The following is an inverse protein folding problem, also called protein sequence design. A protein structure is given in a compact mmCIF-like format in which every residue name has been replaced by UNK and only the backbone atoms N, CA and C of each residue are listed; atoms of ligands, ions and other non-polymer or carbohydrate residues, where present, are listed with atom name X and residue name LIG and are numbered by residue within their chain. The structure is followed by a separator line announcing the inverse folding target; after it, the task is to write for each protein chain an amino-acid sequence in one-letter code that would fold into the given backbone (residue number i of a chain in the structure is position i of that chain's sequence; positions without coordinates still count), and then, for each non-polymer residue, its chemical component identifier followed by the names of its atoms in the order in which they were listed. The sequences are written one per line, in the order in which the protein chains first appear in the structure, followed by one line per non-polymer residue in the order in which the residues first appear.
data_IF_147985623893
#
_entry.id   IF_147985623893
#
_cell.length_a   1.000
_cell.length_b   1.000
_cell.length_c   1.000
_cell.angle_alpha   90.00
_cell.angle_beta   90.00
_cell.angle_gamma   90.00
#
_symmetry.space_group_name_H-M   'P 1'
#
loop_
_entity.id
_entity.type
_entity.pdbx_description
1 polymer ?
2 water ?
#
# COMPACT_ATOMS: atom_id res chain seq x y z
N UNK A 12 -16.97 3.97 -25.90
CA UNK A 12 -16.59 2.69 -25.20
C UNK A 12 -17.87 2.15 -24.59
N UNK A 13 -18.32 1.01 -25.11
CA UNK A 13 -19.51 0.33 -24.56
C UNK A 13 -19.23 -0.11 -23.12
N UNK A 14 -18.06 -0.73 -22.95
CA UNK A 14 -17.71 -1.33 -21.65
C UNK A 14 -17.12 -0.34 -20.64
N UNK A 15 -16.58 0.78 -21.13
CA UNK A 15 -16.17 1.87 -20.25
C UNK A 15 -17.39 2.44 -19.55
N UNK A 16 -18.48 2.59 -20.26
CA UNK A 16 -19.67 3.14 -19.64
C UNK A 16 -20.28 2.18 -18.61
N UNK A 17 -20.18 0.87 -18.84
CA UNK A 17 -20.83 -0.06 -17.93
C UNK A 17 -19.99 -0.14 -16.61
N UNK A 18 -18.68 -0.03 -16.79
CA UNK A 18 -17.71 -0.05 -15.72
C UNK A 18 -17.90 1.16 -14.80
N UNK A 19 -18.13 2.33 -15.41
CA UNK A 19 -18.46 3.52 -14.67
C UNK A 19 -19.71 3.36 -13.83
N UNK A 20 -20.74 2.71 -14.38
CA UNK A 20 -22.00 2.55 -13.64
C UNK A 20 -21.87 1.50 -12.51
N UNK A 21 -21.12 0.47 -12.79
CA UNK A 21 -20.89 -0.64 -11.86
C UNK A 21 -20.00 -0.19 -10.68
N UNK A 22 -18.95 0.58 -10.98
CA UNK A 22 -18.10 1.22 -9.96
C UNK A 22 -18.88 2.12 -9.04
N UNK A 23 -19.77 2.96 -9.61
CA UNK A 23 -20.58 3.87 -8.81
C UNK A 23 -21.56 3.10 -7.93
N UNK A 24 -22.15 2.04 -8.47
CA UNK A 24 -23.12 1.25 -7.71
C UNK A 24 -22.45 0.26 -6.71
N UNK A 25 -21.15 0.02 -6.85
CA UNK A 25 -20.44 -0.86 -5.91
C UNK A 25 -20.66 -2.34 -6.21
N UNK A 26 -20.75 -2.64 -7.49
CA UNK A 26 -21.14 -3.99 -7.96
C UNK A 26 -19.83 -4.69 -8.26
N UNK A 27 -19.23 -5.30 -7.22
CA UNK A 27 -17.84 -5.72 -7.32
C UNK A 27 -17.66 -6.88 -8.28
N UNK A 28 -18.67 -7.73 -8.32
CA UNK A 28 -18.74 -8.79 -9.31
C UNK A 28 -18.72 -8.23 -10.76
N UNK A 29 -19.57 -7.24 -11.05
CA UNK A 29 -19.67 -6.68 -12.39
C UNK A 29 -18.40 -5.96 -12.78
N UNK A 30 -17.79 -5.27 -11.81
CA UNK A 30 -16.54 -4.61 -12.04
C UNK A 30 -15.46 -5.57 -12.44
N UNK A 31 -15.39 -6.70 -11.74
CA UNK A 31 -14.36 -7.66 -11.98
C UNK A 31 -14.53 -8.27 -13.40
N UNK A 32 -15.80 -8.44 -13.80
CA UNK A 32 -16.20 -9.12 -15.06
C UNK A 32 -15.85 -8.19 -16.20
N UNK A 33 -16.25 -6.92 -16.06
CA UNK A 33 -15.95 -5.95 -17.10
C UNK A 33 -14.47 -5.78 -17.29
N UNK A 34 -13.69 -5.68 -16.22
CA UNK A 34 -12.25 -5.57 -16.40
C UNK A 34 -11.64 -6.83 -17.06
N UNK A 35 -12.24 -8.00 -16.79
CA UNK A 35 -11.76 -9.26 -17.37
C UNK A 35 -12.09 -9.26 -18.86
N UNK A 36 -13.21 -8.64 -19.21
CA UNK A 36 -13.64 -8.56 -20.58
C UNK A 36 -12.77 -7.54 -21.36
N UNK A 37 -12.16 -6.58 -20.67
CA UNK A 37 -11.23 -5.63 -21.28
C UNK A 37 -11.65 -4.16 -21.21
N UNK A 38 -12.57 -3.84 -20.29
CA UNK A 38 -13.04 -2.46 -20.16
C UNK A 38 -11.88 -1.55 -19.69
N UNK A 39 -11.86 -0.34 -20.25
CA UNK A 39 -10.83 0.62 -19.97
C UNK A 39 -11.00 1.06 -18.51
N UNK A 40 -9.95 0.82 -17.73
CA UNK A 40 -9.98 1.07 -16.30
C UNK A 40 -10.05 2.60 -16.05
N UNK A 41 -9.54 3.39 -16.99
CA UNK A 41 -9.63 4.85 -16.91
C UNK A 41 -10.65 5.45 -17.85
N UNK A 42 -11.72 4.73 -18.12
CA UNK A 42 -12.81 5.28 -18.87
C UNK A 42 -13.42 6.55 -18.19
N UNK A 43 -13.83 7.53 -18.99
CA UNK A 43 -14.44 8.73 -18.44
C UNK A 43 -15.87 8.95 -18.81
N UNK A 44 -16.62 9.47 -17.84
CA UNK A 44 -17.91 9.99 -18.09
C UNK A 44 -17.80 11.41 -18.68
N UNK A 45 -18.94 12.05 -18.83
CA UNK A 45 -19.07 13.33 -19.54
C UNK A 45 -18.63 14.47 -18.65
N UNK A 46 -18.28 14.17 -17.40
CA UNK A 46 -17.67 15.12 -16.49
C UNK A 46 -16.19 14.91 -16.31
N UNK A 47 -15.63 13.91 -17.00
CA UNK A 47 -14.21 13.57 -16.97
C UNK A 47 -13.84 12.62 -15.86
N UNK A 48 -14.84 12.13 -15.15
CA UNK A 48 -14.62 11.23 -14.04
C UNK A 48 -14.46 9.79 -14.46
N UNK A 49 -13.39 9.17 -13.93
CA UNK A 49 -13.10 7.74 -14.12
C UNK A 49 -13.80 6.88 -13.05
N UNK A 50 -13.78 5.58 -13.21
CA UNK A 50 -14.42 4.72 -12.20
C UNK A 50 -13.80 4.93 -10.84
N UNK A 51 -12.48 5.17 -10.77
CA UNK A 51 -11.82 5.42 -9.53
C UNK A 51 -12.36 6.71 -8.86
N UNK A 52 -12.52 7.81 -9.60
CA UNK A 52 -13.25 8.99 -9.07
C UNK A 52 -14.60 8.61 -8.47
N UNK A 53 -15.38 7.85 -9.22
CA UNK A 53 -16.79 7.61 -8.85
C UNK A 53 -16.89 6.77 -7.58
N UNK A 54 -16.08 5.73 -7.51
CA UNK A 54 -15.98 4.87 -6.33
C UNK A 54 -15.39 5.61 -5.14
N UNK A 55 -14.41 6.48 -5.38
CA UNK A 55 -13.78 7.27 -4.27
C UNK A 55 -14.74 8.28 -3.69
N UNK A 56 -15.62 8.80 -4.54
CA UNK A 56 -16.57 9.79 -4.10
C UNK A 56 -17.69 9.16 -3.29
N UNK A 57 -18.25 8.07 -3.79
CA UNK A 57 -19.41 7.43 -3.15
C UNK A 57 -18.96 6.60 -1.94
N UNK A 58 -17.69 6.17 -1.91
CA UNK A 58 -17.14 5.47 -0.77
C UNK A 58 -17.05 3.96 -0.89
N UNK A 59 -17.00 3.43 -2.10
CA UNK A 59 -16.81 1.96 -2.27
C UNK A 59 -15.36 1.54 -2.26
N UNK A 60 -14.83 1.29 -1.07
CA UNK A 60 -13.42 0.99 -0.91
C UNK A 60 -12.96 -0.23 -1.70
N UNK A 61 -13.76 -1.28 -1.72
CA UNK A 61 -13.40 -2.54 -2.46
C UNK A 61 -13.28 -2.31 -3.96
N UNK A 62 -14.10 -1.42 -4.49
CA UNK A 62 -13.98 -1.03 -5.90
C UNK A 62 -12.72 -0.18 -6.16
N UNK A 63 -12.51 0.83 -5.28
CA UNK A 63 -11.25 1.56 -5.34
C UNK A 63 -10.05 0.60 -5.41
N UNK A 64 -10.03 -0.40 -4.53
CA UNK A 64 -8.89 -1.32 -4.42
C UNK A 64 -8.70 -2.09 -5.72
N UNK A 65 -9.76 -2.60 -6.27
CA UNK A 65 -9.60 -3.46 -7.41
C UNK A 65 -9.22 -2.63 -8.64
N UNK A 66 -9.75 -1.42 -8.75
CA UNK A 66 -9.39 -0.53 -9.86
C UNK A 66 -7.92 -0.21 -9.79
N UNK A 67 -7.43 0.14 -8.60
CA UNK A 67 -6.03 0.43 -8.41
C UNK A 67 -5.12 -0.81 -8.73
N UNK A 68 -5.63 -1.99 -8.48
CA UNK A 68 -4.82 -3.20 -8.78
C UNK A 68 -4.82 -3.48 -10.27
N UNK A 69 -5.79 -2.94 -10.97
CA UNK A 69 -5.93 -3.11 -12.41
C UNK A 69 -5.36 -1.87 -13.13
N UNK A 70 -4.51 -1.12 -12.47
CA UNK A 70 -3.76 -0.03 -13.11
C UNK A 70 -4.48 1.30 -13.30
N UNK A 71 -5.56 1.53 -12.54
CA UNK A 71 -6.26 2.83 -12.53
C UNK A 71 -5.28 3.95 -12.20
N UNK A 72 -5.43 5.08 -12.89
CA UNK A 72 -4.63 6.27 -12.65
C UNK A 72 -5.05 6.95 -11.36
N UNK A 73 -4.21 6.83 -10.37
CA UNK A 73 -4.52 7.32 -9.01
C UNK A 73 -4.68 8.84 -9.02
N UNK A 74 -4.03 9.51 -9.99
CA UNK A 74 -4.12 10.97 -10.11
C UNK A 74 -4.88 11.52 -11.28
N UNK A 75 -5.81 10.74 -11.80
CA UNK A 75 -6.64 11.22 -12.88
C UNK A 75 -7.44 12.50 -12.48
N UNK A 76 -7.57 13.38 -13.47
CA UNK A 76 -8.23 14.67 -13.31
C UNK A 76 -9.56 14.68 -14.02
N UNK A 77 -10.63 15.08 -13.34
CA UNK A 77 -11.88 15.34 -14.04
C UNK A 77 -11.88 16.79 -14.53
N UNK A 78 -12.96 17.20 -15.15
CA UNK A 78 -13.05 18.49 -15.79
C UNK A 78 -13.02 19.66 -14.77
N UNK A 79 -13.34 19.36 -13.50
CA UNK A 79 -13.24 20.35 -12.42
C UNK A 79 -11.86 20.36 -11.81
N UNK A 80 -10.94 19.54 -12.32
CA UNK A 80 -9.58 19.43 -11.85
C UNK A 80 -9.44 18.59 -10.60
N UNK A 81 -10.46 17.80 -10.26
CA UNK A 81 -10.45 17.01 -9.03
C UNK A 81 -9.85 15.63 -9.30
N UNK A 82 -9.00 15.17 -8.38
CA UNK A 82 -8.46 13.83 -8.37
C UNK A 82 -9.33 13.02 -7.42
N UNK A 83 -9.21 11.70 -7.51
CA UNK A 83 -9.94 10.83 -6.58
C UNK A 83 -9.71 11.22 -5.13
N UNK A 84 -8.51 11.59 -4.76
CA UNK A 84 -8.18 12.00 -3.42
C UNK A 84 -8.99 13.20 -2.95
N UNK A 85 -9.19 14.16 -3.83
CA UNK A 85 -10.05 15.32 -3.52
C UNK A 85 -11.42 14.86 -3.10
N UNK A 86 -11.94 13.91 -3.86
CA UNK A 86 -13.34 13.52 -3.66
C UNK A 86 -13.52 12.71 -2.40
N UNK A 87 -12.60 11.76 -2.17
CA UNK A 87 -12.63 10.93 -0.98
C UNK A 87 -12.42 11.77 0.30
N UNK A 88 -11.51 12.75 0.22
CA UNK A 88 -11.28 13.65 1.36
C UNK A 88 -12.50 14.51 1.71
N UNK A 89 -13.10 15.12 0.72
CA UNK A 89 -14.30 15.96 0.85
C UNK A 89 -15.42 15.12 1.42
N UNK A 90 -15.53 13.87 0.99
CA UNK A 90 -16.65 13.04 1.48
C UNK A 90 -16.42 12.24 2.74
N UNK A 91 -15.27 12.41 3.36
CA UNK A 91 -14.98 11.77 4.64
C UNK A 91 -14.60 10.28 4.57
N UNK A 92 -14.13 9.80 3.44
CA UNK A 92 -13.85 8.36 3.32
C UNK A 92 -12.43 8.07 3.68
N UNK A 93 -12.18 7.95 4.98
CA UNK A 93 -10.82 7.86 5.53
C UNK A 93 -10.02 6.66 4.97
N UNK A 94 -10.65 5.50 4.90
CA UNK A 94 -9.92 4.31 4.39
C UNK A 94 -9.52 4.42 2.89
N UNK A 95 -10.37 5.06 2.11
CA UNK A 95 -10.08 5.32 0.70
C UNK A 95 -8.93 6.34 0.65
N UNK A 96 -8.99 7.40 1.45
CA UNK A 96 -7.89 8.36 1.44
C UNK A 96 -6.60 7.65 1.70
N UNK A 97 -6.58 6.79 2.70
CA UNK A 97 -5.38 6.06 3.09
C UNK A 97 -4.83 5.19 1.94
N UNK A 98 -5.70 4.50 1.21
CA UNK A 98 -5.27 3.57 0.15
C UNK A 98 -4.80 4.37 -1.06
N UNK A 99 -5.49 5.47 -1.38
CA UNK A 99 -5.09 6.33 -2.50
C UNK A 99 -3.67 6.91 -2.25
N UNK A 100 -3.44 7.38 -1.03
CA UNK A 100 -2.12 7.85 -0.67
C UNK A 100 -1.05 6.73 -0.74
N UNK A 101 -1.38 5.54 -0.28
CA UNK A 101 -0.42 4.43 -0.33
C UNK A 101 -0.07 4.14 -1.80
N UNK A 102 -1.00 4.29 -2.71
CA UNK A 102 -0.74 4.13 -4.12
C UNK A 102 -0.29 5.39 -4.82
N UNK A 103 0.20 6.37 -4.10
CA UNK A 103 0.88 7.49 -4.76
C UNK A 103 0.04 8.68 -5.17
N UNK A 104 -1.13 8.82 -4.57
CA UNK A 104 -1.96 9.99 -4.86
C UNK A 104 -1.13 11.23 -4.47
N UNK A 105 -1.28 12.29 -5.22
CA UNK A 105 -0.64 13.58 -4.97
C UNK A 105 -1.40 14.30 -3.87
N UNK A 106 -0.77 14.42 -2.74
CA UNK A 106 -1.38 14.95 -1.52
C UNK A 106 -1.71 16.44 -1.66
N UNK A 107 -1.00 17.11 -2.56
CA UNK A 107 -1.12 18.54 -2.76
C UNK A 107 -1.71 18.92 -4.11
N UNK A 108 -2.48 18.04 -4.72
CA UNK A 108 -3.14 18.36 -5.96
C UNK A 108 -4.12 19.53 -5.80
N UNK A 109 -4.16 20.45 -6.76
CA UNK A 109 -5.04 21.59 -6.63
C UNK A 109 -6.07 21.54 -7.72
N UNK A 110 -7.32 21.74 -7.36
CA UNK A 110 -8.37 21.69 -8.38
C UNK A 110 -8.52 23.06 -9.11
N UNK A 111 -9.61 23.19 -9.85
CA UNK A 111 -9.98 24.41 -10.58
C UNK A 111 -9.95 25.70 -9.74
N UNK A 112 -10.41 25.68 -8.49
CA UNK A 112 -10.31 26.84 -7.62
C UNK A 112 -9.16 26.81 -6.60
N UNK A 113 -8.22 25.90 -6.78
CA UNK A 113 -7.05 25.82 -5.93
C UNK A 113 -7.29 25.09 -4.64
N UNK A 114 -8.42 24.44 -4.52
CA UNK A 114 -8.60 23.60 -3.33
C UNK A 114 -7.70 22.41 -3.41
N UNK A 115 -7.03 22.11 -2.30
CA UNK A 115 -6.29 20.84 -2.16
C UNK A 115 -7.13 19.88 -1.34
N UNK A 116 -6.75 18.60 -1.26
CA UNK A 116 -7.43 17.66 -0.35
C UNK A 116 -7.49 18.12 1.10
N UNK A 117 -6.44 18.75 1.60
CA UNK A 117 -6.51 19.37 2.92
C UNK A 117 -7.58 20.44 3.07
N UNK A 118 -7.72 21.36 2.09
CA UNK A 118 -8.85 22.32 2.18
C UNK A 118 -10.18 21.60 2.31
N UNK A 119 -10.41 20.60 1.45
CA UNK A 119 -11.70 19.96 1.39
C UNK A 119 -12.01 19.17 2.68
N UNK A 120 -11.02 18.49 3.24
CA UNK A 120 -11.25 17.73 4.44
C UNK A 120 -11.41 18.68 5.63
N UNK A 121 -10.66 19.76 5.65
CA UNK A 121 -10.86 20.77 6.73
C UNK A 121 -12.26 21.39 6.66
N UNK A 122 -12.75 21.67 5.46
CA UNK A 122 -14.04 22.31 5.29
C UNK A 122 -15.19 21.40 5.71
N UNK A 123 -15.01 20.09 5.63
CA UNK A 123 -16.06 19.16 6.11
C UNK A 123 -15.78 18.56 7.51
N UNK A 124 -14.74 19.03 8.17
CA UNK A 124 -14.53 18.73 9.55
C UNK A 124 -13.98 17.35 9.83
N UNK A 125 -13.31 16.76 8.84
CA UNK A 125 -12.84 15.41 8.95
C UNK A 125 -11.44 15.42 9.52
N UNK A 126 -11.32 15.41 10.85
CA UNK A 126 -10.02 15.51 11.52
C UNK A 126 -9.03 14.39 11.22
N UNK A 127 -9.51 13.15 11.24
CA UNK A 127 -8.65 11.98 10.98
C UNK A 127 -8.06 12.06 9.58
N UNK A 128 -8.88 12.46 8.63
CA UNK A 128 -8.37 12.68 7.26
C UNK A 128 -7.34 13.80 7.21
N UNK A 129 -7.64 14.93 7.84
CA UNK A 129 -6.66 16.01 7.91
C UNK A 129 -5.31 15.52 8.48
N UNK A 130 -5.34 14.75 9.56
CA UNK A 130 -4.12 14.18 10.18
C UNK A 130 -3.31 13.33 9.18
N UNK A 131 -3.97 12.49 8.42
CA UNK A 131 -3.25 11.63 7.48
C UNK A 131 -2.73 12.40 6.30
N UNK A 132 -3.51 13.32 5.79
CA UNK A 132 -2.98 14.20 4.75
C UNK A 132 -1.71 14.94 5.17
N UNK A 133 -1.73 15.45 6.39
CA UNK A 133 -0.58 16.16 6.94
C UNK A 133 0.63 15.23 7.02
N UNK A 134 0.41 14.00 7.46
CA UNK A 134 1.53 13.03 7.46
C UNK A 134 2.13 12.77 6.10
N UNK A 135 1.29 12.74 5.08
CA UNK A 135 1.75 12.52 3.74
C UNK A 135 2.29 13.80 3.10
N UNK A 136 2.33 14.88 3.84
CA UNK A 136 3.03 16.05 3.34
C UNK A 136 2.15 17.19 2.81
N UNK A 137 0.86 17.22 3.16
CA UNK A 137 -0.05 18.27 2.73
C UNK A 137 0.52 19.61 3.20
N UNK A 138 0.38 20.60 2.33
CA UNK A 138 0.94 21.97 2.51
C UNK A 138 -0.08 22.80 3.22
N UNK A 139 0.24 23.11 4.46
CA UNK A 139 -0.64 23.87 5.33
C UNK A 139 -0.72 25.34 4.93
N UNK A 140 0.22 25.80 4.11
CA UNK A 140 0.21 27.18 3.60
C UNK A 140 -0.47 27.39 2.24
N UNK A 141 -0.88 26.31 1.58
CA UNK A 141 -1.51 26.35 0.32
C UNK A 141 -2.77 27.21 0.38
N UNK A 142 -2.81 28.20 -0.49
CA UNK A 142 -4.00 29.04 -0.63
C UNK A 142 -4.82 28.59 -1.82
N UNK A 143 -6.14 28.60 -1.67
CA UNK A 143 -7.01 28.44 -2.85
C UNK A 143 -7.05 29.73 -3.64
N UNK A 144 -7.87 29.80 -4.68
CA UNK A 144 -7.88 31.00 -5.56
C UNK A 144 -8.40 32.29 -4.90
N UNK A 145 -9.11 32.13 -3.77
CA UNK A 145 -9.68 33.23 -2.99
C UNK A 145 -8.82 33.60 -1.81
N UNK A 146 -7.65 32.98 -1.72
CA UNK A 146 -6.68 33.25 -0.69
C UNK A 146 -6.76 32.50 0.64
N UNK A 147 -7.65 31.51 0.74
CA UNK A 147 -7.92 30.80 1.99
C UNK A 147 -6.96 29.60 2.13
N UNK A 148 -6.39 29.46 3.30
CA UNK A 148 -5.71 28.22 3.68
C UNK A 148 -6.67 27.31 4.42
N UNK A 149 -6.23 26.07 4.60
CA UNK A 149 -7.01 25.14 5.37
C UNK A 149 -7.25 25.69 6.78
N UNK A 150 -6.20 26.26 7.38
CA UNK A 150 -6.34 26.90 8.69
C UNK A 150 -7.45 27.96 8.66
N UNK A 151 -7.43 28.85 7.66
CA UNK A 151 -8.46 29.91 7.55
C UNK A 151 -9.83 29.32 7.51
N UNK A 152 -9.96 28.22 6.78
CA UNK A 152 -11.24 27.52 6.70
C UNK A 152 -11.69 27.09 8.08
N UNK A 153 -10.76 26.55 8.85
CA UNK A 153 -11.08 26.02 10.16
C UNK A 153 -11.53 27.14 11.12
N UNK A 154 -10.91 28.31 11.03
CA UNK A 154 -11.36 29.48 11.79
C UNK A 154 -12.75 29.99 11.32
N UNK A 155 -12.95 30.14 10.01
CA UNK A 155 -14.26 30.52 9.47
C UNK A 155 -15.40 29.64 9.94
N UNK A 156 -15.09 28.36 10.15
CA UNK A 156 -16.11 27.35 10.49
C UNK A 156 -16.30 27.19 11.99
N UNK A 157 -15.48 27.87 12.77
CA UNK A 157 -15.53 27.77 14.22
C UNK A 157 -15.09 26.42 14.77
N UNK A 158 -14.35 25.66 13.96
CA UNK A 158 -13.83 24.34 14.35
C UNK A 158 -12.47 24.49 15.04
N UNK A 159 -12.46 24.52 16.38
CA UNK A 159 -11.27 24.82 17.18
C UNK A 159 -10.25 23.68 17.20
N UNK A 160 -10.77 22.46 17.15
CA UNK A 160 -9.94 21.26 17.17
C UNK A 160 -9.13 21.11 15.89
N UNK A 161 -9.78 21.41 14.76
CA UNK A 161 -9.08 21.42 13.49
C UNK A 161 -8.01 22.47 13.49
N UNK A 162 -8.36 23.67 13.94
CA UNK A 162 -7.46 24.83 13.85
C UNK A 162 -6.15 24.56 14.53
N UNK A 163 -6.24 23.91 15.67
CA UNK A 163 -5.06 23.61 16.49
C UNK A 163 -4.01 22.90 15.64
N UNK A 164 -4.43 21.86 14.91
CA UNK A 164 -3.47 21.05 14.16
C UNK A 164 -3.09 21.63 12.80
N UNK A 165 -3.87 22.58 12.30
CA UNK A 165 -3.62 23.14 10.99
C UNK A 165 -2.65 24.29 11.01
N UNK A 166 -2.24 24.72 12.10
N UNK B 12 1.57 -31.23 2.91
CA UNK B 12 1.49 -32.70 2.63
C UNK B 12 2.51 -33.45 3.52
N UNK B 13 2.63 -34.76 3.29
CA UNK B 13 3.81 -35.55 3.65
C UNK B 13 5.09 -35.01 2.94
N UNK B 14 5.01 -34.84 1.62
CA UNK B 14 6.11 -34.24 0.82
C UNK B 14 6.25 -32.75 1.13
N UNK B 15 5.11 -32.06 1.19
CA UNK B 15 5.01 -30.68 1.64
C UNK B 15 5.86 -30.45 2.85
N UNK B 16 5.61 -31.22 3.91
CA UNK B 16 6.33 -31.13 5.16
C UNK B 16 7.85 -31.35 4.97
N UNK B 17 8.24 -32.28 4.09
CA UNK B 17 9.67 -32.53 3.84
C UNK B 17 10.35 -31.37 3.07
N UNK B 18 9.58 -30.77 2.16
CA UNK B 18 10.02 -29.61 1.36
C UNK B 18 10.21 -28.41 2.25
N UNK B 19 9.29 -28.21 3.20
CA UNK B 19 9.42 -27.20 4.24
C UNK B 19 10.67 -27.39 5.05
N UNK B 20 10.91 -28.61 5.56
CA UNK B 20 12.09 -28.86 6.37
C UNK B 20 13.38 -28.74 5.53
N UNK B 21 13.39 -29.22 4.28
CA UNK B 21 14.57 -29.03 3.40
C UNK B 21 14.92 -27.57 3.09
N UNK B 22 13.91 -26.75 2.83
CA UNK B 22 14.08 -25.34 2.55
C UNK B 22 14.64 -24.67 3.80
N UNK B 23 14.09 -25.01 4.95
CA UNK B 23 14.60 -24.45 6.20
C UNK B 23 16.04 -24.83 6.42
N UNK B 24 16.38 -26.08 6.12
CA UNK B 24 17.75 -26.54 6.40
C UNK B 24 18.77 -26.13 5.32
N UNK B 25 18.33 -25.52 4.22
CA UNK B 25 19.27 -25.08 3.19
C UNK B 25 19.74 -26.24 2.30
N UNK B 26 18.96 -27.32 2.25
CA UNK B 26 19.28 -28.49 1.41
C UNK B 26 18.78 -28.39 -0.02
N UNK B 27 19.59 -27.75 -0.87
CA UNK B 27 19.13 -27.40 -2.21
C UNK B 27 18.91 -28.66 -3.06
N UNK B 28 19.75 -29.66 -2.92
CA UNK B 28 19.50 -30.93 -3.65
C UNK B 28 18.16 -31.54 -3.23
N UNK B 29 17.90 -31.59 -1.93
CA UNK B 29 16.67 -32.20 -1.41
C UNK B 29 15.45 -31.44 -1.91
N UNK B 30 15.53 -30.09 -1.86
CA UNK B 30 14.46 -29.26 -2.41
C UNK B 30 14.16 -29.55 -3.87
N UNK B 31 15.22 -29.69 -4.64
CA UNK B 31 15.11 -30.06 -6.04
C UNK B 31 14.52 -31.46 -6.19
N UNK B 32 14.99 -32.42 -5.42
CA UNK B 32 14.46 -33.79 -5.51
C UNK B 32 12.96 -33.80 -5.12
N UNK B 33 12.64 -33.23 -3.97
CA UNK B 33 11.29 -33.21 -3.45
C UNK B 33 10.28 -32.58 -4.39
N UNK B 34 10.65 -31.51 -5.10
CA UNK B 34 9.74 -30.88 -6.05
C UNK B 34 9.58 -31.66 -7.35
N UNK B 35 10.65 -32.27 -7.84
CA UNK B 35 10.57 -33.17 -9.01
C UNK B 35 9.66 -34.37 -8.67
N UNK B 36 9.71 -34.87 -7.43
CA UNK B 36 8.78 -35.90 -7.01
C UNK B 36 7.37 -35.40 -6.68
N UNK B 37 7.04 -34.17 -7.05
CA UNK B 37 5.68 -33.63 -6.92
C UNK B 37 5.33 -32.76 -5.70
N UNK B 38 6.29 -32.39 -4.85
CA UNK B 38 5.99 -31.52 -3.69
C UNK B 38 5.52 -30.12 -4.13
N UNK B 39 4.46 -29.63 -3.50
CA UNK B 39 3.82 -28.36 -3.82
C UNK B 39 4.74 -27.25 -3.33
N UNK B 40 5.19 -26.43 -4.26
CA UNK B 40 6.17 -25.38 -3.90
C UNK B 40 5.58 -24.36 -2.90
N UNK B 41 4.27 -24.27 -2.89
CA UNK B 41 3.58 -23.45 -1.91
C UNK B 41 2.95 -24.26 -0.78
N UNK B 42 3.55 -25.37 -0.37
CA UNK B 42 3.01 -26.13 0.78
C UNK B 42 3.08 -25.22 2.00
N UNK B 43 2.17 -25.41 2.96
CA UNK B 43 2.17 -24.63 4.17
C UNK B 43 2.43 -25.41 5.43
N UNK B 44 3.15 -24.83 6.37
CA UNK B 44 3.22 -25.44 7.71
C UNK B 44 2.02 -25.02 8.53
N UNK B 45 2.04 -25.32 9.81
CA UNK B 45 0.87 -25.10 10.65
C UNK B 45 0.66 -23.64 10.98
N UNK B 46 1.68 -22.83 10.66
CA UNK B 46 1.63 -21.40 10.87
C UNK B 46 1.35 -20.61 9.59
N UNK B 47 1.07 -21.34 8.52
CA UNK B 47 0.82 -20.81 7.20
C UNK B 47 2.03 -20.39 6.37
N UNK B 48 3.23 -20.75 6.84
CA UNK B 48 4.47 -20.39 6.16
C UNK B 48 4.81 -21.42 5.11
N UNK B 49 5.15 -20.91 3.94
CA UNK B 49 5.59 -21.68 2.78
C UNK B 49 7.12 -21.87 2.84
N UNK B 50 7.64 -22.76 2.01
CA UNK B 50 9.08 -22.93 1.92
C UNK B 50 9.78 -21.63 1.60
N UNK B 51 9.14 -20.74 0.82
CA UNK B 51 9.75 -19.45 0.53
C UNK B 51 9.84 -18.61 1.80
N UNK B 52 8.78 -18.62 2.63
CA UNK B 52 8.86 -17.99 3.91
C UNK B 52 10.02 -18.54 4.74
N UNK B 53 10.12 -19.88 4.88
CA UNK B 53 11.11 -20.43 5.80
C UNK B 53 12.53 -20.09 5.32
N UNK B 54 12.78 -20.19 4.02
CA UNK B 54 14.11 -19.90 3.47
C UNK B 54 14.44 -18.41 3.63
N UNK B 55 13.48 -17.55 3.40
CA UNK B 55 13.68 -16.11 3.52
C UNK B 55 13.96 -15.66 4.93
N UNK B 56 13.29 -16.27 5.90
CA UNK B 56 13.52 -16.01 7.29
C UNK B 56 14.91 -16.45 7.75
N UNK B 57 15.27 -17.70 7.43
CA UNK B 57 16.55 -18.23 7.91
C UNK B 57 17.73 -17.76 7.12
N UNK B 58 17.53 -17.29 5.88
CA UNK B 58 18.66 -16.71 5.16
C UNK B 58 19.25 -17.52 4.01
N UNK B 59 18.59 -18.54 3.52
CA UNK B 59 19.13 -19.40 2.41
C UNK B 59 18.73 -18.86 1.00
N UNK B 60 19.54 -17.96 0.50
CA UNK B 60 19.27 -17.35 -0.79
C UNK B 60 19.17 -18.35 -1.96
N UNK B 61 19.98 -19.40 -1.96
CA UNK B 61 19.99 -20.40 -3.02
C UNK B 61 18.59 -21.02 -3.04
N UNK B 62 18.06 -21.32 -1.87
CA UNK B 62 16.73 -21.94 -1.81
C UNK B 62 15.67 -20.96 -2.25
N UNK B 63 15.76 -19.72 -1.77
CA UNK B 63 14.84 -18.71 -2.23
C UNK B 63 14.80 -18.65 -3.78
N UNK B 64 15.97 -18.70 -4.39
CA UNK B 64 16.03 -18.56 -5.85
C UNK B 64 15.41 -19.79 -6.53
N UNK B 65 15.69 -20.97 -6.01
CA UNK B 65 15.19 -22.22 -6.57
C UNK B 65 13.67 -22.17 -6.55
N UNK B 66 13.13 -21.73 -5.41
CA UNK B 66 11.69 -21.74 -5.20
C UNK B 66 11.01 -20.75 -6.12
N UNK B 67 11.53 -19.52 -6.21
CA UNK B 67 10.99 -18.50 -7.11
C UNK B 67 10.97 -18.93 -8.58
N UNK B 68 12.01 -19.66 -8.98
CA UNK B 68 12.06 -20.19 -10.36
C UNK B 68 11.02 -21.26 -10.61
N UNK B 69 10.61 -21.95 -9.56
CA UNK B 69 9.63 -23.02 -9.66
C UNK B 69 8.22 -22.63 -9.26
N UNK B 70 7.95 -21.33 -9.30
CA UNK B 70 6.61 -20.79 -9.13
C UNK B 70 6.19 -20.49 -7.69
N UNK B 71 7.13 -20.37 -6.77
CA UNK B 71 6.76 -19.93 -5.43
C UNK B 71 6.03 -18.57 -5.48
N UNK B 72 4.95 -18.42 -4.72
CA UNK B 72 4.28 -17.13 -4.59
C UNK B 72 5.07 -16.16 -3.74
N UNK B 73 5.63 -15.16 -4.40
CA UNK B 73 6.47 -14.17 -3.74
C UNK B 73 5.79 -13.37 -2.64
N UNK B 74 4.44 -13.27 -2.71
CA UNK B 74 3.67 -12.53 -1.72
C UNK B 74 2.74 -13.39 -0.86
N UNK B 75 3.12 -14.65 -0.64
CA UNK B 75 2.36 -15.55 0.21
C UNK B 75 2.28 -14.97 1.64
N UNK B 76 1.11 -15.14 2.25
CA UNK B 76 0.83 -14.54 3.51
C UNK B 76 0.77 -15.70 4.50
N UNK B 77 1.58 -15.69 5.55
CA UNK B 77 1.33 -16.61 6.66
C UNK B 77 0.18 -16.14 7.56
N UNK B 78 -0.13 -16.94 8.58
CA UNK B 78 -1.28 -16.61 9.43
C UNK B 78 -1.04 -15.46 10.39
N UNK B 79 0.16 -14.91 10.45
CA UNK B 79 0.40 -13.63 11.12
C UNK B 79 0.38 -12.43 10.15
N UNK B 80 0.06 -12.70 8.90
CA UNK B 80 0.01 -11.63 7.90
C UNK B 80 1.35 -11.27 7.24
N UNK B 81 2.37 -12.08 7.50
CA UNK B 81 3.72 -11.84 6.98
C UNK B 81 3.95 -12.47 5.64
N UNK B 82 4.63 -11.69 4.78
CA UNK B 82 5.12 -12.10 3.51
C UNK B 82 6.60 -12.52 3.68
N UNK B 83 7.15 -13.23 2.70
CA UNK B 83 8.59 -13.52 2.74
C UNK B 83 9.48 -12.29 2.87
N UNK B 84 9.10 -11.18 2.25
CA UNK B 84 9.81 -9.92 2.40
C UNK B 84 9.85 -9.39 3.84
N UNK B 85 8.73 -9.48 4.55
CA UNK B 85 8.73 -9.13 5.94
C UNK B 85 9.84 -9.90 6.72
N UNK B 86 9.93 -11.22 6.52
CA UNK B 86 10.78 -12.05 7.34
C UNK B 86 12.25 -11.76 6.96
N UNK B 87 12.53 -11.56 5.67
CA UNK B 87 13.91 -11.36 5.20
C UNK B 87 14.36 -9.98 5.72
N UNK B 88 13.48 -8.99 5.66
CA UNK B 88 13.79 -7.65 6.13
C UNK B 88 14.08 -7.58 7.62
N UNK B 89 13.22 -8.23 8.41
CA UNK B 89 13.37 -8.31 9.83
C UNK B 89 14.66 -9.00 10.27
N UNK B 90 15.08 -10.01 9.54
CA UNK B 90 16.27 -10.81 9.87
C UNK B 90 17.57 -10.36 9.24
N UNK B 91 17.53 -9.27 8.50
CA UNK B 91 18.72 -8.69 7.94
C UNK B 91 19.32 -9.40 6.72
N UNK B 92 18.50 -10.09 5.96
CA UNK B 92 18.92 -10.83 4.79
C UNK B 92 18.80 -9.95 3.55
N UNK B 93 19.83 -9.14 3.34
CA UNK B 93 19.87 -8.10 2.30
C UNK B 93 19.69 -8.66 0.93
N UNK B 94 20.42 -9.73 0.58
CA UNK B 94 20.36 -10.25 -0.77
C UNK B 94 18.99 -10.91 -1.09
N UNK B 95 18.39 -11.49 -0.05
CA UNK B 95 17.07 -12.05 -0.25
C UNK B 95 16.06 -10.94 -0.44
N UNK B 96 16.14 -9.91 0.38
CA UNK B 96 15.33 -8.74 0.16
C UNK B 96 15.41 -8.26 -1.32
N UNK B 97 16.63 -8.14 -1.83
CA UNK B 97 16.84 -7.64 -3.17
C UNK B 97 16.14 -8.54 -4.18
N UNK B 98 16.28 -9.86 -4.03
CA UNK B 98 15.74 -10.78 -5.05
C UNK B 98 14.23 -10.86 -4.96
N UNK B 99 13.71 -10.73 -3.73
CA UNK B 99 12.26 -10.81 -3.56
C UNK B 99 11.64 -9.59 -4.22
N UNK B 100 12.25 -8.43 -4.00
CA UNK B 100 11.78 -7.17 -4.64
C UNK B 100 11.88 -7.25 -6.17
N UNK B 101 12.98 -7.84 -6.66
CA UNK B 101 13.17 -8.03 -8.06
C UNK B 101 12.09 -8.94 -8.69
N UNK B 102 11.63 -9.94 -7.94
CA UNK B 102 10.61 -10.86 -8.39
C UNK B 102 9.17 -10.38 -8.02
N UNK B 103 9.00 -9.12 -7.71
CA UNK B 103 7.69 -8.55 -7.52
C UNK B 103 7.09 -8.62 -6.12
N UNK B 104 7.94 -8.77 -5.08
CA UNK B 104 7.42 -8.65 -3.73
C UNK B 104 6.74 -7.27 -3.52
N UNK B 105 5.63 -7.28 -2.77
CA UNK B 105 4.92 -6.06 -2.38
C UNK B 105 5.68 -5.33 -1.27
N UNK B 106 6.28 -4.20 -1.61
CA UNK B 106 7.17 -3.52 -0.68
C UNK B 106 6.41 -2.94 0.49
N UNK B 107 5.14 -2.69 0.30
CA UNK B 107 4.33 -2.04 1.33
C UNK B 107 3.29 -2.94 2.00
N UNK B 108 3.48 -4.23 1.88
CA UNK B 108 2.60 -5.20 2.52
C UNK B 108 2.60 -4.95 3.99
N UNK B 109 1.42 -5.00 4.59
CA UNK B 109 1.34 -4.84 6.04
C UNK B 109 0.79 -6.10 6.70
N UNK B 110 1.40 -6.42 7.83
CA UNK B 110 1.02 -7.63 8.60
C UNK B 110 -0.10 -7.35 9.57
N UNK B 111 -0.36 -8.26 10.52
CA UNK B 111 -1.59 -8.13 11.32
C UNK B 111 -1.50 -6.98 12.30
N UNK B 112 -0.29 -6.54 12.60
CA UNK B 112 -0.13 -5.33 13.43
C UNK B 112 0.17 -4.05 12.62
N UNK B 113 0.08 -4.17 11.33
CA UNK B 113 0.31 -3.07 10.44
C UNK B 113 1.79 -2.83 10.16
N UNK B 114 2.67 -3.73 10.56
CA UNK B 114 4.07 -3.50 10.22
C UNK B 114 4.31 -3.80 8.75
N UNK B 115 5.08 -2.92 8.13
CA UNK B 115 5.61 -3.13 6.82
C UNK B 115 7.05 -3.59 6.91
N UNK B 116 7.60 -4.07 5.82
CA UNK B 116 9.02 -4.42 5.79
C UNK B 116 9.96 -3.30 6.23
N UNK B 117 9.62 -2.07 5.88
CA UNK B 117 10.34 -0.89 6.32
C UNK B 117 10.34 -0.71 7.87
N UNK B 118 9.19 -0.84 8.51
CA UNK B 118 9.13 -0.90 9.95
C UNK B 118 10.07 -1.94 10.51
N UNK B 119 9.99 -3.16 9.97
CA UNK B 119 10.75 -4.26 10.54
C UNK B 119 12.25 -4.07 10.35
N UNK B 120 12.71 -3.60 9.19
CA UNK B 120 14.15 -3.37 8.95
C UNK B 120 14.66 -2.19 9.79
N UNK B 121 13.81 -1.21 10.00
CA UNK B 121 14.16 -0.06 10.84
C UNK B 121 14.33 -0.54 12.27
N UNK B 122 13.38 -1.31 12.76
CA UNK B 122 13.40 -1.77 14.14
C UNK B 122 14.70 -2.55 14.41
N UNK B 123 15.15 -3.34 13.46
CA UNK B 123 16.32 -4.18 13.66
C UNK B 123 17.63 -3.50 13.16
N UNK B 124 17.57 -2.23 12.78
CA UNK B 124 18.78 -1.48 12.48
C UNK B 124 19.46 -1.83 11.16
N UNK B 125 18.72 -2.44 10.23
CA UNK B 125 19.29 -2.81 8.93
C UNK B 125 19.25 -1.68 7.90
N UNK B 126 20.28 -0.82 7.94
CA UNK B 126 20.32 0.37 7.12
C UNK B 126 20.34 0.05 5.63
N UNK B 127 21.10 -0.95 5.21
CA UNK B 127 21.22 -1.18 3.76
C UNK B 127 19.87 -1.68 3.27
N UNK B 128 19.18 -2.49 4.10
CA UNK B 128 17.88 -3.02 3.70
C UNK B 128 16.84 -1.89 3.64
N UNK B 129 16.88 -0.99 4.61
CA UNK B 129 16.02 0.20 4.61
C UNK B 129 16.24 0.98 3.28
N UNK B 130 17.48 1.17 2.88
CA UNK B 130 17.79 1.93 1.65
C UNK B 130 17.20 1.26 0.43
N UNK B 131 17.32 -0.07 0.34
CA UNK B 131 16.77 -0.84 -0.75
C UNK B 131 15.22 -0.76 -0.79
N UNK B 132 14.58 -0.89 0.37
CA UNK B 132 13.14 -0.77 0.47
C UNK B 132 12.65 0.60 -0.01
N UNK B 133 13.35 1.64 0.39
CA UNK B 133 12.97 3.00 0.02
C UNK B 133 13.07 3.16 -1.52
N UNK B 134 14.14 2.60 -2.08
CA UNK B 134 14.36 2.66 -3.54
C UNK B 134 13.31 1.87 -4.33
N UNK B 135 12.65 0.89 -3.69
CA UNK B 135 11.57 0.13 -4.33
C UNK B 135 10.21 0.66 -4.03
N UNK B 136 10.16 1.81 -3.41
CA UNK B 136 8.89 2.51 -3.23
C UNK B 136 8.26 2.39 -1.87
N UNK B 137 9.03 2.01 -0.88
CA UNK B 137 8.49 1.81 0.47
C UNK B 137 7.89 3.13 0.95
N UNK B 138 6.71 3.02 1.57
CA UNK B 138 5.96 4.15 2.07
C UNK B 138 6.46 4.59 3.42
N UNK B 139 7.16 5.71 3.41
CA UNK B 139 7.74 6.21 4.60
C UNK B 139 6.72 6.69 5.63
N UNK B 140 5.49 6.97 5.19
CA UNK B 140 4.47 7.47 6.08
C UNK B 140 3.49 6.43 6.56
N UNK B 141 3.72 5.16 6.25
CA UNK B 141 2.81 4.10 6.66
C UNK B 141 2.96 3.99 8.16
N UNK B 142 1.83 3.81 8.85
CA UNK B 142 1.78 3.69 10.30
C UNK B 142 1.33 2.30 10.62
N UNK B 143 1.92 1.70 11.66
CA UNK B 143 1.41 0.44 12.21
C UNK B 143 0.15 0.75 13.01
N UNK B 144 -0.50 -0.28 13.51
CA UNK B 144 -1.77 -0.07 14.20
C UNK B 144 -1.66 0.77 15.51
N UNK B 145 -0.45 0.91 16.05
CA UNK B 145 -0.24 1.77 17.23
C UNK B 145 0.17 3.19 16.86
N UNK B 146 0.24 3.45 15.56
CA UNK B 146 0.48 4.76 14.99
C UNK B 146 1.94 5.12 14.70
N UNK B 147 2.85 4.15 14.84
CA UNK B 147 4.30 4.36 14.58
C UNK B 147 4.66 4.27 13.13
N UNK B 148 5.45 5.23 12.64
CA UNK B 148 6.12 5.07 11.37
C UNK B 148 7.52 4.47 11.57
N UNK B 149 8.19 4.13 10.47
CA UNK B 149 9.54 3.66 10.56
C UNK B 149 10.48 4.71 11.16
N UNK B 150 10.23 5.95 10.83
CA UNK B 150 10.99 7.00 11.44
C UNK B 150 10.80 7.03 12.94
N UNK B 151 9.56 7.02 13.44
CA UNK B 151 9.29 6.95 14.89
C UNK B 151 10.08 5.83 15.57
N UNK B 152 10.08 4.68 14.91
CA UNK B 152 10.87 3.56 15.39
C UNK B 152 12.38 3.85 15.54
N UNK B 153 12.96 4.48 14.54
CA UNK B 153 14.40 4.77 14.59
C UNK B 153 14.70 5.73 15.77
N UNK B 154 13.84 6.73 15.94
CA UNK B 154 13.92 7.66 17.07
C UNK B 154 13.80 6.94 18.41
N UNK B 155 12.73 6.16 18.56
CA UNK B 155 12.51 5.35 19.74
C UNK B 155 13.74 4.51 20.10
N UNK B 156 14.45 4.01 19.10
CA UNK B 156 15.59 3.14 19.31
C UNK B 156 16.89 3.92 19.45
N UNK B 157 16.87 5.21 19.18
CA UNK B 157 18.04 6.07 19.27
C UNK B 157 18.99 5.80 18.14
N UNK B 158 18.47 5.37 16.98
CA UNK B 158 19.30 5.13 15.81
C UNK B 158 19.25 6.36 14.92
N UNK B 159 20.32 7.12 15.04
CA UNK B 159 20.46 8.46 14.52
C UNK B 159 20.65 8.48 12.99
N UNK B 160 21.47 7.55 12.50
CA UNK B 160 21.74 7.37 11.05
C UNK B 160 20.49 6.88 10.27
N UNK B 161 19.66 6.06 10.91
CA UNK B 161 18.43 5.60 10.28
C UNK B 161 17.45 6.73 10.21
N UNK B 162 17.28 7.39 11.35
CA UNK B 162 16.35 8.49 11.48
C UNK B 162 16.60 9.46 10.31
N UNK B 163 17.87 9.66 10.01
CA UNK B 163 18.34 10.57 8.95
C UNK B 163 17.78 10.30 7.57
N UNK B 164 17.69 9.03 7.21
CA UNK B 164 17.20 8.69 5.89
C UNK B 164 15.72 8.36 5.87
N UNK B 165 15.07 8.31 7.03
CA UNK B 165 13.64 7.98 7.12
C UNK B 165 12.68 9.19 7.21
N UNK B 166 13.17 10.31 7.28
#
# INVERSE_FOLDING_TARGET
MRGSHHHHHHGSDLGKKLLEAARAGQDDEVRILMANGADVNAEDTYGDTPLHLAARVGHLEIVEVLLKNGADVNALDFSGSTPLHLAAKRGHLEIVEVLLKYGADVNADDTIGSTPLHLAADTGHLEIVEVLLKYGADVNAQDKFGKTAFDISIDNGNEDLAEILQ
MRGSHHHHHHGSDLGKKLLEAARAGQDDEVRILMANGADVNAEDTYGDTPLHLAARVGHLEIVEVLLKNGADVNALDFSGSTPLHLAAKRGHLEIVEVLLKYGADVNADDTIGSTPLHLAADTGHLEIVEVLLKYGADVNAQDKFGKTAFDISIDNGNEDLAEILQ
#
